data_IF_707293344825
#
_entry.id   IF_707293344825
#
_cell.length_a   1.000
_cell.length_b   1.000
_cell.length_c   1.000
_cell.angle_alpha   90.00
_cell.angle_beta   90.00
_cell.angle_gamma   90.00
#
_symmetry.space_group_name_H-M   'P 1'
#
loop_
_entity.id
_entity.type
_entity.pdbx_description
1 polymer ?
#
# COMPACT_ATOMS: atom_id res chain seq x y z
N UNK A 1 17.85 41.03 4.12
CA UNK A 1 17.11 39.60 4.61
C UNK A 1 16.17 38.56 3.77
N UNK A 2 17.43 37.84 3.12
CA UNK A 2 16.53 36.62 1.96
C UNK A 2 15.51 35.62 3.20
N UNK A 3 14.58 35.49 2.75
CA UNK A 3 13.49 34.64 3.15
C UNK A 3 14.22 33.86 2.71
N UNK A 4 14.83 32.40 3.36
CA UNK A 4 14.80 31.41 2.42
C UNK A 4 13.95 30.71 1.92
N UNK A 5 13.27 30.39 0.55
CA UNK A 5 12.24 29.38 0.26
C UNK A 5 12.51 28.02 0.47
N UNK A 6 11.64 28.13 1.64
CA UNK A 6 11.32 26.14 1.90
C UNK A 6 10.73 25.43 0.70
N UNK A 7 11.26 25.38 0.11
CA UNK A 7 11.18 24.68 -1.26
C UNK A 7 9.96 23.58 -0.59
N UNK A 8 8.81 24.07 -1.36
CA UNK A 8 7.67 23.54 -1.46
C UNK A 8 7.88 22.05 -1.37
N UNK A 9 7.78 20.27 -0.71
CA UNK A 9 7.87 19.50 -0.98
C UNK A 9 6.76 19.27 -1.75
N UNK A 10 6.79 19.16 -2.93
CA UNK A 10 6.00 18.58 -4.26
C UNK A 10 5.39 16.98 -3.58
N UNK A 11 4.12 17.20 -3.25
CA UNK A 11 3.30 15.90 -2.91
C UNK A 11 3.14 15.16 -4.20
N UNK A 12 3.97 14.52 -4.17
CA UNK A 12 3.73 12.89 -5.56
C UNK A 12 2.04 13.23 -6.32
N UNK A 13 2.09 12.98 -7.42
CA UNK A 13 1.26 12.86 -8.36
C UNK A 13 0.21 12.17 -8.29
N UNK A 14 -1.28 11.85 -8.49
CA UNK A 14 -1.92 11.09 -8.26
C UNK A 14 -1.68 10.17 -9.16
N UNK A 15 -1.92 8.75 -8.40
CA UNK A 15 -1.50 7.47 -9.06
C UNK A 15 -2.42 7.50 -9.86
N UNK A 16 -2.34 6.69 -10.98
CA UNK A 16 -3.29 6.24 -12.70
C UNK A 16 -4.82 5.09 -11.26
N UNK A 17 -3.72 4.18 -10.64
CA UNK A 17 -4.53 3.47 -10.30
C UNK A 17 -4.52 3.18 -8.66
N UNK A 18 -5.13 2.71 -7.82
CA UNK A 18 -5.45 2.54 -6.23
C UNK A 18 -5.42 0.89 -6.08
N UNK A 19 -4.58 0.41 -5.52
CA UNK A 19 -4.51 -0.99 -5.34
C UNK A 19 -4.87 -1.23 -3.33
N UNK A 20 -6.13 -1.14 -3.20
CA UNK A 20 -6.35 -2.12 -1.76
C UNK A 20 -6.61 -3.08 -1.45
N UNK A 21 -5.36 -3.03 -0.48
CA UNK A 21 -5.01 -4.21 -0.03
C UNK A 21 -5.37 -4.57 1.40
N UNK A 22 -6.49 -5.79 1.80
CA UNK A 22 -6.50 -6.16 3.27
C UNK A 22 -5.46 -7.26 3.85
N UNK A 23 -4.79 -7.08 4.98
CA UNK A 23 -3.89 -8.16 5.23
C UNK A 23 -4.89 -9.23 6.08
N UNK A 24 -4.53 -10.76 5.58
CA UNK A 24 -4.72 -11.22 6.77
C UNK A 24 -3.83 -11.38 7.80
N UNK A 25 -4.87 -11.87 9.25
CA UNK A 25 -4.33 -12.04 10.75
C UNK A 25 -3.61 -12.62 10.92
N UNK A 26 -3.25 -13.35 9.93
CA UNK A 26 -1.58 -14.43 10.03
C UNK A 26 -0.92 -14.26 9.17
N UNK A 27 0.15 -13.80 8.54
CA UNK A 27 0.90 -14.12 7.57
C UNK A 27 1.91 -15.06 7.53
N UNK A 28 2.04 -16.15 6.30
CA UNK A 28 3.06 -17.11 6.29
C UNK A 28 3.25 -16.79 4.61
N UNK A 29 4.58 -18.07 4.28
CA UNK A 29 5.31 -17.71 2.92
C UNK A 29 4.51 -18.44 2.07
N UNK A 30 3.38 -18.66 2.47
CA UNK A 30 2.18 -19.23 1.28
C UNK A 30 1.32 -18.23 1.10
N UNK A 31 0.31 -17.59 1.88
CA UNK A 31 -0.48 -16.75 1.90
C UNK A 31 0.54 -15.21 1.31
N UNK A 32 1.26 -14.74 1.68
CA UNK A 32 2.65 -14.19 0.98
C UNK A 32 2.29 -13.79 -0.32
N UNK A 33 2.70 -15.48 -1.18
CA UNK A 33 3.30 -15.96 -1.99
C UNK A 33 2.18 -15.25 -3.10
N UNK A 34 1.07 -15.62 -2.75
CA UNK A 34 -0.54 -16.19 -3.37
C UNK A 34 -1.33 -14.42 -3.30
N UNK A 35 -1.20 -13.65 -2.32
CA UNK A 35 -1.51 -12.38 -2.21
C UNK A 35 -0.55 -11.38 -3.29
N UNK A 36 0.69 -11.77 -3.35
CA UNK A 36 1.52 -10.68 -4.52
C UNK A 36 1.05 -11.67 -6.02
N UNK A 37 0.91 -13.11 -5.78
CA UNK A 37 0.85 -13.11 -7.23
C UNK A 37 -0.91 -12.64 -7.73
N UNK A 38 -1.63 -12.43 -6.68
CA UNK A 38 -2.91 -12.21 -7.19
C UNK A 38 -2.52 -10.33 -7.41
N UNK A 39 -1.57 -9.17 -6.91
CA UNK A 39 -1.63 -8.41 -7.31
C UNK A 39 -0.58 -8.33 -8.61
N UNK A 40 0.08 -9.11 -8.57
CA UNK A 40 0.92 -9.45 -10.23
C UNK A 40 -0.44 -9.21 -11.14
N UNK A 41 -1.55 -10.20 -11.32
CA UNK A 41 -2.31 -10.23 -12.41
C UNK A 41 -3.45 -9.72 -12.32
N UNK A 42 -3.54 -8.49 -11.10
CA UNK A 42 -4.42 -7.58 -10.64
C UNK A 42 -3.64 -6.44 -11.77
N UNK A 43 -2.74 -5.76 -11.22
CA UNK A 43 -2.16 -4.74 -12.23
C UNK A 43 -1.52 -5.08 -13.63
N UNK A 44 -1.39 -6.31 -13.94
CA UNK A 44 -1.04 -6.53 -15.12
C UNK A 44 -1.41 -5.89 -16.27
N UNK A 45 -2.74 -5.80 -16.28
CA UNK A 45 -3.34 -5.62 -17.55
C UNK A 45 -3.98 -3.89 -17.58
N UNK A 46 -3.32 -3.25 -16.27
CA UNK A 46 -3.68 -1.88 -15.94
C UNK A 46 -2.36 -1.16 -16.08
N UNK A 47 -1.98 -0.50 -16.95
CA UNK A 47 -0.99 0.34 -16.74
C UNK A 47 -0.95 1.83 -16.80
N UNK A 48 0.33 2.01 -15.65
CA UNK A 48 0.30 3.33 -15.12
C UNK A 48 1.07 3.40 -13.87
N UNK A 49 0.60 4.17 -12.98
CA UNK A 49 1.13 4.51 -11.93
C UNK A 49 -0.04 3.76 -10.62
N UNK A 50 1.02 3.34 -9.60
CA UNK A 50 0.35 2.58 -8.40
C UNK A 50 0.04 3.29 -7.13
N UNK A 51 -0.99 3.30 -7.01
CA UNK A 51 -0.62 4.00 -5.28
C UNK A 51 -1.46 2.75 -4.67
N UNK A 52 -0.53 1.87 -3.02
CA UNK A 52 -1.04 0.76 -2.69
C UNK A 52 -1.40 1.23 -1.20
N UNK A 53 -2.86 1.02 -1.23
CA UNK A 53 -3.37 1.13 0.26
C UNK A 53 -3.37 -0.38 1.15
N UNK A 54 -2.65 -0.52 2.22
CA UNK A 54 -2.63 -1.70 3.09
C UNK A 54 -3.32 -1.61 4.17
N UNK A 55 -4.01 -2.13 4.73
CA UNK A 55 -4.86 -2.15 5.85
C UNK A 55 -4.23 -3.76 6.60
N UNK A 56 -3.43 -3.38 7.42
CA UNK A 56 -2.85 -4.62 8.41
C UNK A 56 -3.91 -4.21 9.49
N UNK A 57 -4.64 -3.49 9.79
CA UNK A 57 -5.47 -3.26 11.75
C UNK A 57 -5.74 -4.63 12.14
N UNK A 58 -5.99 -5.76 11.25
CA UNK A 58 -6.85 -6.90 11.83
C UNK A 58 -5.46 -7.94 11.69
N UNK A 59 -4.28 -7.30 11.50
CA UNK A 59 -3.36 -8.66 11.39
C UNK A 59 -2.28 -8.17 12.92
N UNK A 60 -2.01 -9.91 13.44
CA UNK A 60 -1.65 -10.04 14.75
C UNK A 60 -0.39 -10.52 14.24
N UNK A 61 -0.18 -11.48 13.49
CA UNK A 61 1.55 -11.67 13.13
C UNK A 61 1.48 -12.03 11.94
N UNK A 62 2.74 -11.88 11.38
CA UNK A 62 3.50 -12.26 9.89
C UNK A 62 4.98 -12.77 10.12
N UNK A 63 5.20 -14.07 9.80
CA UNK A 63 6.13 -14.70 8.90
C UNK A 63 7.23 -14.02 8.17
N UNK A 64 8.64 -14.34 8.21
CA UNK A 64 9.37 -13.45 7.26
C UNK A 64 9.24 -13.59 5.59
N UNK A 65 9.10 -14.75 5.56
CA UNK A 65 8.86 -15.35 3.99
C UNK A 65 7.33 -14.37 3.50
N UNK A 66 6.46 -14.23 4.95
CA UNK A 66 5.48 -13.34 4.02
C UNK A 66 5.89 -11.64 3.48
N UNK A 67 7.03 -11.37 4.55
CA UNK A 67 7.81 -10.14 3.99
C UNK A 67 8.30 -10.18 2.60
N UNK A 68 9.35 -11.21 2.83
CA UNK A 68 10.02 -11.62 1.62
C UNK A 68 8.98 -11.46 -0.09
N UNK A 69 7.57 -11.95 0.14
CA UNK A 69 7.32 -11.96 -1.15
C UNK A 69 6.78 -10.79 -1.29
N UNK A 70 6.18 -9.56 -0.46
CA UNK A 70 6.09 -8.51 -0.53
C UNK A 70 7.88 -7.83 -1.12
N UNK A 71 9.02 -7.98 -0.72
CA UNK A 71 9.88 -7.58 -1.43
C UNK A 71 10.19 -7.91 -2.81
N UNK A 72 9.77 -8.87 -2.92
CA UNK A 72 9.90 -9.60 -4.55
C UNK A 72 8.67 -8.43 -5.21
N UNK A 73 7.49 -8.18 -5.08
CA UNK A 73 6.12 -7.63 -5.39
C UNK A 73 7.03 -6.10 -5.51
N UNK A 74 7.87 -5.37 -4.71
CA UNK A 74 8.16 -4.19 -4.84
C UNK A 74 8.86 -4.26 -5.99
N UNK A 75 9.98 -4.96 -6.08
CA UNK A 75 10.75 -5.09 -7.31
C UNK A 75 10.72 -4.97 -8.45
N UNK A 76 9.55 -6.01 -8.30
CA UNK A 76 8.69 -6.02 -9.90
C UNK A 76 7.62 -4.84 -10.42
N UNK A 77 7.79 -4.65 -9.50
CA UNK A 77 6.43 -3.00 -9.51
C UNK A 77 7.70 -1.64 -9.40
N UNK A 78 9.09 -1.88 -9.61
CA UNK A 78 9.60 -0.19 -9.31
C UNK A 78 8.93 0.27 -10.45
N UNK A 79 9.10 1.45 -10.38
CA UNK A 79 9.31 2.67 -11.38
C UNK A 79 7.83 2.70 -11.51
N UNK A 80 6.68 1.90 -11.67
CA UNK A 80 5.29 2.30 -11.37
C UNK A 80 4.52 2.38 -10.22
N UNK A 81 4.92 2.13 -8.48
CA UNK A 81 4.76 2.87 -7.26
C UNK A 81 4.94 3.81 -6.94
N UNK A 82 3.98 5.38 -6.94
CA UNK A 82 4.32 6.17 -6.50
C UNK A 82 4.06 7.00 -5.27
N UNK A 83 3.63 5.58 -4.42
CA UNK A 83 3.07 6.45 -2.82
C UNK A 83 2.31 4.81 -2.22
N UNK A 84 2.52 4.50 -1.13
CA UNK A 84 2.49 3.73 -0.32
C UNK A 84 1.89 4.28 0.75
N UNK A 85 0.64 3.97 1.78
CA UNK A 85 0.09 4.04 2.71
C UNK A 85 -0.46 2.92 3.62
N UNK A 86 -0.63 3.14 4.98
CA UNK A 86 -0.59 1.60 5.62
C UNK A 86 -1.43 2.48 6.43
N UNK A 87 -2.39 1.68 7.16
CA UNK A 87 -3.19 1.55 8.21
C UNK A 87 -2.72 0.22 9.30
N UNK A 88 -2.00 0.37 10.10
CA UNK A 88 -1.04 -0.57 10.88
C UNK A 88 -1.42 -0.56 12.48
N UNK A 89 -2.04 -1.10 13.46
CA UNK A 89 -2.31 -0.50 15.08
C UNK A 89 -0.43 -0.83 15.53
N UNK A 90 -0.50 -0.25 16.65
CA UNK A 90 1.28 -0.24 17.24
C UNK A 90 0.79 -1.45 18.29
N UNK A 91 1.70 -1.75 19.25
CA UNK A 91 3.07 -1.76 18.75
C UNK A 91 2.88 -3.09 17.11
N UNK A 92 3.49 -2.31 16.28
CA UNK A 92 3.60 -2.83 14.61
C UNK A 92 4.41 -4.24 14.76
N UNK A 93 3.43 -5.23 14.05
CA UNK A 93 4.43 -6.49 14.31
C UNK A 93 5.39 -6.59 13.63
N UNK A 94 6.66 -6.52 14.19
CA UNK A 94 8.09 -6.13 14.03
C UNK A 94 8.45 -6.67 12.47
N UNK A 95 7.51 -7.39 11.86
CA UNK A 95 7.64 -7.49 10.33
C UNK A 95 7.24 -7.34 9.12
N UNK A 96 5.89 -6.41 9.51
CA UNK A 96 5.57 -5.38 8.43
C UNK A 96 6.53 -4.21 8.61
N UNK A 97 6.91 -3.85 10.00
CA UNK A 97 7.89 -2.75 9.58
C UNK A 97 9.39 -3.29 8.59
N UNK A 98 9.34 -5.03 8.56
CA UNK A 98 10.20 -5.05 7.58
C UNK A 98 9.91 -4.96 5.65
N UNK A 99 8.41 -5.32 5.51
CA UNK A 99 7.70 -5.31 4.77
C UNK A 99 7.52 -3.61 4.17
N UNK A 100 7.50 -3.12 5.35
CA UNK A 100 7.77 -1.21 5.03
C UNK A 100 9.33 -1.09 5.18
N UNK A 101 10.05 -1.74 5.61
CA UNK A 101 11.74 -0.80 5.61
C UNK A 101 12.18 -1.03 4.72
N UNK A 102 11.97 -2.08 3.40
CA UNK A 102 12.88 -2.09 2.34
C UNK A 102 12.26 -1.20 1.30
N UNK A 103 11.42 -0.41 1.56
CA UNK A 103 10.63 0.24 0.73
C UNK A 103 11.05 2.06 0.87
N UNK A 104 12.70 2.01 1.21
CA UNK A 104 13.26 2.95 1.57
C UNK A 104 13.26 4.24 0.88
N UNK A 105 13.02 4.29 -0.48
CA UNK A 105 12.91 4.87 -1.55
C UNK A 105 11.81 5.73 -2.47
N UNK A 106 10.53 5.11 -1.42
CA UNK A 106 9.19 5.79 -1.80
C UNK A 106 8.78 6.63 -0.84
N UNK A 107 7.35 7.71 -1.21
CA UNK A 107 6.94 8.04 -0.32
C UNK A 107 6.42 7.45 0.45
N UNK A 108 6.47 7.15 2.00
CA UNK A 108 5.49 6.19 2.87
C UNK A 108 4.88 6.80 3.61
N UNK A 109 3.37 6.84 3.97
CA UNK A 109 2.72 7.35 4.86
C UNK A 109 2.22 6.34 5.79
N UNK A 110 2.47 5.74 7.54
CA UNK A 110 1.63 5.02 8.12
C UNK A 110 0.90 5.58 9.30
N UNK A 111 -0.17 4.72 9.49
CA UNK A 111 -1.36 5.36 10.24
C UNK A 111 -1.43 3.99 12.02
N UNK A 112 -1.44 4.86 12.27
CA UNK A 112 -2.24 3.62 13.31
C UNK A 112 -3.38 2.70 13.06
N UNK A 113 -4.86 4.09 12.49
CA UNK A 113 -5.51 3.67 12.35
C UNK A 113 -5.98 3.47 10.90
N UNK A 114 -7.19 2.63 10.46
CA UNK A 114 -7.77 2.65 9.00
C UNK A 114 -8.21 4.08 8.94
N UNK A 115 -9.18 4.75 9.95
CA UNK A 115 -9.85 6.21 9.94
C UNK A 115 -8.17 7.23 9.66
N UNK A 116 -7.43 7.36 10.52
CA UNK A 116 -6.42 8.12 9.84
C UNK A 116 -5.77 8.19 8.54
N UNK A 117 -6.02 6.79 8.18
CA UNK A 117 -5.37 6.49 6.76
C UNK A 117 -6.08 6.72 5.48
N UNK A 118 -7.64 6.60 5.90
CA UNK A 118 -8.69 6.86 4.84
C UNK A 118 -8.60 8.55 4.81
N UNK A 119 -8.42 9.29 5.86
CA UNK A 119 -8.75 10.54 5.89
C UNK A 119 -7.70 11.37 4.70
N UNK A 120 -6.13 10.42 4.94
CA UNK A 120 -4.79 10.82 4.62
C UNK A 120 -5.29 10.39 3.11
N UNK A 121 -5.76 9.22 2.77
CA UNK A 121 -6.33 9.48 1.17
C UNK A 121 -6.74 10.08 1.02
N UNK A 122 -8.13 10.81 1.26
CA UNK A 122 -9.22 11.56 1.21
C UNK A 122 -8.66 12.93 0.66
N UNK A 123 -7.71 13.21 1.62
CA UNK A 123 -7.17 14.84 1.19
C UNK A 123 -6.38 14.18 0.08
N UNK A 124 -5.61 13.52 -0.25
CA UNK A 124 -4.66 13.30 -1.27
C UNK A 124 -5.24 13.18 -3.19
N UNK A 125 -6.78 13.06 -2.57
CA UNK A 125 -8.02 12.47 -3.55
C UNK A 125 -8.59 11.70 -4.14
N UNK A 126 -7.80 9.96 -3.41
CA UNK A 126 -8.45 9.13 -3.10
C UNK A 126 -9.85 9.01 -2.78
N UNK A 127 -10.48 8.09 -3.27
CA UNK A 127 -11.62 7.81 -2.69
C UNK A 127 -11.49 6.00 -2.16
N UNK A 128 -11.00 5.86 -1.37
CA UNK A 128 -11.39 4.50 -0.37
C UNK A 128 -12.73 4.13 0.18
N UNK A 129 -12.66 3.60 -1.08
CA UNK A 129 -14.59 2.56 -0.57
C UNK A 129 -14.38 1.09 0.53
N UNK A 130 -15.09 1.10 0.91
CA UNK A 130 -15.12 -0.34 1.60
C UNK A 130 -14.78 -1.25 0.83
N UNK A 131 -14.03 -2.32 1.49
CA UNK A 131 -13.50 -3.66 0.38
C UNK A 131 -15.10 -4.60 0.02
N UNK A 132 -15.43 -3.92 -1.02
CA UNK A 132 -16.68 -4.42 -2.00
C UNK A 132 -17.23 -5.95 -2.06
N UNK A 133 -16.20 -6.50 -1.55
CA UNK A 133 -16.51 -8.23 -1.11
C UNK A 133 -16.08 -8.49 0.24
N UNK A 134 -16.38 -9.72 0.56
CA UNK A 134 -16.72 -10.37 1.54
C UNK A 134 -16.10 -11.95 0.59
N UNK A 135 -14.93 -11.96 0.28
CA UNK A 135 -14.04 -13.02 0.22
C UNK A 135 -14.41 -13.91 -1.22
N UNK A 136 -13.74 -13.59 -2.65
CA UNK A 136 -12.45 -14.83 -2.69
C UNK A 136 -11.49 -13.69 -2.41
N UNK A 137 -11.15 -12.58 -2.10
CA UNK A 137 -9.93 -11.97 -2.94
C UNK A 137 -10.07 -10.48 -2.07
N UNK A 138 -8.86 -10.13 -0.78
CA UNK A 138 -9.17 -9.51 0.37
C UNK A 138 -8.10 -8.16 -0.96
N UNK A 139 -8.37 -8.01 -1.68
CA UNK A 139 -7.77 -7.26 -2.68
C UNK A 139 -8.78 -6.52 -4.04
N UNK A 140 -8.39 -4.97 -4.19
CA UNK A 140 -8.98 -4.64 -5.00
C UNK A 140 -8.71 -3.18 -5.59
N UNK A 141 -8.79 -3.32 -7.03
CA UNK A 141 -7.88 -2.14 -7.85
C UNK A 141 -9.09 -1.00 -8.30
N UNK A 142 -8.94 0.06 -8.42
CA UNK A 142 -9.41 0.99 -8.48
C UNK A 142 -8.82 1.64 -9.46
N UNK A 143 -9.00 1.93 -11.04
CA UNK A 143 -8.53 2.56 -11.80
C UNK A 143 -8.93 4.00 -11.69
N UNK A 144 -8.05 5.13 -11.71
CA UNK A 144 -8.23 6.36 -11.50
C UNK A 144 -7.82 7.07 -12.79
N UNK A 145 -8.48 7.36 -13.38
CA UNK A 145 -8.36 7.71 -14.74
C UNK A 145 -10.00 8.44 -15.39
N UNK A 146 -9.82 9.81 -15.06
CA UNK A 146 -10.52 10.67 -16.34
C UNK A 146 -12.01 10.64 -16.45
N UNK A 147 -12.61 11.33 -16.09
CA UNK A 147 -13.76 11.65 -16.67
C UNK A 147 -13.27 12.85 -17.97
#
# INVERSE_FOLDING_TARGET
>A
MTRGALGAIKSPSLAACLVLIKHPEHGDDVNGKLLCDQIRQLVKNHPGTLCFFHDGTGMVNARIGYANAFKELDRDLMGRTTEVVCAIPAPIPRMMAYTVATIAQKPWTIFRTRVEADMHMRMRGYLVTDYGHTFEGSLNLRVLGRS
#
